data_IF_014920538158
#
_entry.id   IF_014920538158
#
_cell.length_a   1.000
_cell.length_b   1.000
_cell.length_c   1.000
_cell.angle_alpha   90.00
_cell.angle_beta   90.00
_cell.angle_gamma   90.00
#
_symmetry.space_group_name_H-M   'P 1'
#
loop_
_entity.id
_entity.type
_entity.pdbx_description
1 polymer ?
#
# COMPACT_ATOMS: atom_id res chain seq x y z
N UNK A 1 -20.66 -37.40 8.41
CA UNK A 1 -21.68 -37.00 7.77
C UNK A 1 -21.59 -35.23 7.26
N UNK A 2 -21.75 -34.64 5.76
CA UNK A 2 -21.07 -33.82 5.38
C UNK A 2 -21.71 -32.21 6.53
N UNK A 3 -22.76 -31.88 7.01
CA UNK A 3 -23.04 -31.28 7.92
C UNK A 3 -22.06 -30.89 8.92
N UNK A 4 -21.65 -31.76 9.93
CA UNK A 4 -20.69 -31.60 10.37
C UNK A 4 -19.27 -31.20 10.21
N UNK A 5 -18.95 -31.15 9.04
CA UNK A 5 -17.44 -30.67 8.21
C UNK A 5 -18.04 -29.29 8.30
N UNK A 6 -19.27 -28.81 7.86
CA UNK A 6 -19.72 -27.22 7.44
C UNK A 6 -19.70 -26.99 8.68
N UNK A 7 -20.54 -27.22 10.10
CA UNK A 7 -20.40 -26.88 11.30
C UNK A 7 -18.92 -26.24 12.00
N UNK A 8 -17.57 -27.29 11.06
CA UNK A 8 -16.36 -27.17 11.83
C UNK A 8 -15.45 -26.11 10.59
N UNK A 9 -15.96 -26.43 9.63
CA UNK A 9 -15.37 -25.07 8.47
C UNK A 9 -16.43 -24.01 9.40
N UNK A 10 -17.42 -24.04 9.41
CA UNK A 10 -17.90 -22.08 9.63
C UNK A 10 -17.39 -22.01 10.92
N UNK A 11 -17.26 -22.89 12.13
CA UNK A 11 -16.39 -22.65 13.16
C UNK A 11 -14.89 -21.76 13.20
N UNK A 12 -14.40 -23.19 12.42
CA UNK A 12 -12.61 -22.65 11.91
C UNK A 12 -13.09 -21.09 11.08
N UNK A 13 -14.12 -20.58 10.33
CA UNK A 13 -13.96 -19.52 9.77
C UNK A 13 -13.94 -18.04 10.77
N UNK A 14 -14.87 -18.68 11.79
CA UNK A 14 -15.40 -17.41 12.78
C UNK A 14 -14.44 -17.26 14.19
N UNK A 15 -13.05 -18.53 14.30
CA UNK A 15 -12.14 -18.39 14.59
C UNK A 15 -11.02 -17.32 14.84
N UNK A 16 -10.35 -16.43 15.97
CA UNK A 16 -9.89 -15.82 15.60
C UNK A 16 -8.00 -16.70 14.75
N UNK A 17 -8.31 -17.44 15.06
CA UNK A 17 -7.25 -18.50 14.40
C UNK A 17 -7.19 -18.47 12.95
N UNK A 18 -8.30 -18.54 12.19
CA UNK A 18 -8.86 -18.47 10.65
C UNK A 18 -7.92 -17.09 10.10
N UNK A 19 -8.37 -16.04 10.57
CA UNK A 19 -8.19 -14.68 10.91
C UNK A 19 -6.67 -14.46 10.77
N UNK A 20 -6.29 -15.15 12.00
CA UNK A 20 -4.72 -15.45 11.54
C UNK A 20 -4.08 -15.85 10.44
N UNK A 21 -4.48 -16.85 10.53
CA UNK A 21 -3.84 -17.60 9.38
C UNK A 21 -4.42 -17.67 7.21
N UNK A 22 -5.65 -16.97 7.54
CA UNK A 22 -5.60 -16.11 5.97
C UNK A 22 -5.11 -14.75 5.75
N UNK A 23 -5.16 -13.77 6.82
CA UNK A 23 -4.42 -12.74 7.59
C UNK A 23 -3.16 -12.82 7.12
N UNK A 24 -1.81 -13.88 7.34
CA UNK A 24 -0.49 -13.73 7.22
C UNK A 24 -0.91 -14.53 5.48
N UNK A 25 -1.65 -15.31 5.26
CA UNK A 25 -1.49 -15.43 3.32
C UNK A 25 -2.15 -13.98 2.58
N UNK A 26 -2.37 -13.39 2.75
CA UNK A 26 -2.99 -12.58 2.04
C UNK A 26 -2.40 -10.99 2.04
N UNK A 27 -2.14 -10.96 3.63
CA UNK A 27 -1.00 -9.45 4.19
C UNK A 27 0.12 -9.50 3.03
N UNK A 28 0.63 -10.44 2.91
CA UNK A 28 2.24 -10.12 1.85
C UNK A 28 1.78 -9.87 0.58
N UNK A 29 1.09 -10.39 0.30
CA UNK A 29 0.24 -10.43 -1.48
C UNK A 29 -0.22 -9.05 -1.26
N UNK A 30 -0.93 -8.54 -0.23
CA UNK A 30 -2.15 -6.95 -0.80
C UNK A 30 -0.70 -6.05 0.04
N UNK A 31 0.56 -6.25 0.79
CA UNK A 31 0.93 -5.83 0.56
C UNK A 31 2.34 -5.05 -0.52
N UNK A 32 2.46 -6.24 -1.20
CA UNK A 32 3.01 -6.31 -2.24
C UNK A 32 2.47 -5.29 -3.76
N UNK A 33 0.82 -5.73 -3.98
CA UNK A 33 0.19 -4.69 -4.61
C UNK A 33 -0.01 -3.23 -3.98
N UNK A 34 0.30 -3.29 -2.88
CA UNK A 34 0.02 -1.49 -2.28
C UNK A 34 1.48 -1.14 -2.93
N UNK A 35 2.74 -1.91 -2.35
CA UNK A 35 3.69 -0.96 -2.90
C UNK A 35 3.76 -1.08 -4.74
N UNK A 36 3.28 -2.07 -5.50
CA UNK A 36 3.98 -1.80 -6.69
C UNK A 36 2.43 -0.38 -7.14
N UNK A 37 1.53 -0.09 -6.60
CA UNK A 37 0.31 0.47 -6.95
C UNK A 37 0.66 1.96 -6.49
N UNK A 38 1.44 1.92 -5.06
CA UNK A 38 1.97 3.19 -4.89
C UNK A 38 3.05 3.84 -6.01
N UNK A 39 4.11 2.79 -6.45
CA UNK A 39 4.97 3.18 -7.54
C UNK A 39 4.47 3.54 -8.96
N UNK A 40 3.11 2.78 -9.25
CA UNK A 40 2.65 3.37 -10.90
C UNK A 40 2.19 4.50 -10.58
N UNK A 41 1.71 4.56 -9.64
CA UNK A 41 0.45 6.27 -9.44
C UNK A 41 1.43 7.21 -9.15
N UNK A 42 2.75 6.79 -8.51
CA UNK A 42 3.92 8.04 -8.36
C UNK A 42 4.20 8.55 -9.40
N UNK A 43 4.37 7.42 -10.15
CA UNK A 43 4.96 7.30 -11.99
C UNK A 43 3.83 8.16 -12.80
N UNK A 44 3.26 7.73 -12.46
CA UNK A 44 1.92 8.32 -13.01
C UNK A 44 1.72 10.24 -12.68
N UNK A 45 1.47 10.68 -11.59
CA UNK A 45 1.90 11.81 -10.97
C UNK A 45 2.98 12.44 -11.80
N UNK A 46 4.40 11.61 -11.91
CA UNK A 46 5.40 12.69 -12.49
C UNK A 46 5.54 12.53 -13.55
N UNK A 47 4.61 11.97 -14.21
CA UNK A 47 4.37 12.34 -16.37
C UNK A 47 3.12 12.96 -16.19
N UNK A 48 2.59 13.24 -15.41
CA UNK A 48 1.26 14.39 -15.43
C UNK A 48 1.88 15.53 -15.06
N UNK A 49 3.04 16.12 -14.61
CA UNK A 49 3.60 17.22 -13.77
C UNK A 49 4.95 17.67 -14.60
N UNK A 50 5.83 16.84 -15.67
CA UNK A 50 6.59 16.64 -16.37
C UNK A 50 6.24 17.00 -17.64
N UNK A 51 5.86 16.02 -18.45
CA UNK A 51 5.34 15.04 -19.48
C UNK A 51 6.77 14.69 -20.07
N UNK A 52 7.43 14.06 -18.83
CA UNK A 52 8.68 13.18 -19.51
C UNK A 52 8.38 11.70 -19.21
N UNK A 53 9.13 11.02 -20.13
CA UNK A 53 8.74 8.90 -19.83
C UNK A 53 9.15 9.04 -18.31
N UNK A 54 8.14 7.91 -17.70
CA UNK A 54 8.57 7.12 -16.31
C UNK A 54 9.68 7.08 -16.00
N UNK A 55 10.12 7.69 -14.51
CA UNK A 55 11.65 7.12 -14.70
C UNK A 55 11.57 5.58 -13.85
N UNK A 56 13.04 5.42 -14.78
CA UNK A 56 13.26 3.45 -14.32
C UNK A 56 13.30 3.10 -13.25
N UNK A 57 13.00 3.39 -12.21
CA UNK A 57 13.35 3.69 -10.35
C UNK A 57 11.83 2.96 -9.88
N UNK A 58 12.19 2.46 -9.08
CA UNK A 58 11.55 1.23 -8.34
C UNK A 58 11.56 2.09 -6.69
N UNK A 59 12.11 2.57 -6.08
CA UNK A 59 12.40 3.42 -4.93
C UNK A 59 11.20 4.43 -4.58
N UNK A 60 9.98 4.03 -3.44
CA UNK A 60 8.99 5.04 -3.70
C UNK A 60 9.61 6.55 -2.89
N UNK A 61 10.68 6.18 -2.48
CA UNK A 61 11.43 7.41 -1.87
C UNK A 61 11.52 8.27 -2.77
N UNK A 62 12.71 7.71 -3.21
CA UNK A 62 13.46 8.66 -4.95
C UNK A 62 11.91 9.28 -5.43
N UNK A 63 10.63 8.16 -6.35
CA UNK A 63 10.37 8.54 -6.66
C UNK A 63 9.43 9.91 -6.51
N UNK A 64 8.84 10.02 -5.29
CA UNK A 64 8.21 11.28 -4.74
C UNK A 64 8.88 12.43 -4.39
N UNK A 65 10.52 12.11 -3.94
CA UNK A 65 11.29 13.62 -4.65
C UNK A 65 11.59 13.92 -5.99
N UNK A 66 11.16 13.22 -6.50
CA UNK A 66 11.19 13.78 -8.05
C UNK A 66 9.98 14.39 -8.31
N UNK A 67 8.68 14.37 -7.79
CA UNK A 67 7.45 14.74 -8.00
C UNK A 67 7.76 16.86 -7.30
N UNK A 68 6.78 17.54 -7.68
CA UNK A 68 6.90 19.17 -7.61
C UNK A 68 6.67 18.91 -6.20
N UNK A 69 7.19 20.26 -5.73
CA UNK A 69 6.96 20.82 -4.15
C UNK A 69 5.40 20.66 -3.58
N UNK A 70 4.22 21.11 -5.22
CA UNK A 70 3.01 21.09 -4.45
C UNK A 70 2.95 19.75 -4.00
N UNK A 71 3.11 18.72 -5.01
CA UNK A 71 3.00 17.52 -5.13
C UNK A 71 2.50 16.76 -3.83
N UNK A 72 4.23 17.29 -3.31
CA UNK A 72 4.67 16.69 -2.12
C UNK A 72 3.84 17.10 -0.88
N UNK A 73 3.25 17.98 -0.90
CA UNK A 73 3.31 18.76 0.20
C UNK A 73 1.66 18.57 0.43
N UNK A 74 1.24 18.47 -1.09
CA UNK A 74 -0.15 17.71 -1.53
C UNK A 74 -0.50 16.28 -0.40
N UNK A 75 0.99 15.43 -0.99
CA UNK A 75 0.70 14.12 -0.22
C UNK A 75 0.95 14.32 1.58
N UNK A 76 1.68 15.29 2.07
CA UNK A 76 1.99 14.92 3.19
C UNK A 76 0.76 15.25 3.55
N UNK A 77 -0.12 16.12 3.14
CA UNK A 77 -1.03 16.83 3.92
C UNK A 77 -2.67 15.97 4.02
N UNK A 78 -2.48 15.07 2.75
CA UNK A 78 -3.31 13.95 2.73
C UNK A 78 -2.60 12.50 3.86
N UNK A 79 -1.61 12.30 4.17
CA UNK A 79 -1.21 11.57 4.90
C UNK A 79 -1.15 11.90 6.35
N UNK A 80 -0.88 12.77 6.58
CA UNK A 80 -0.97 14.05 7.73
C UNK A 80 -2.67 13.33 8.63
N UNK A 81 -3.66 13.75 7.44
CA UNK A 81 -4.47 13.57 7.95
C UNK A 81 -5.44 11.87 7.82
N UNK A 82 -4.41 11.86 7.25
CA UNK A 82 -4.37 9.77 7.53
C UNK A 82 -4.34 9.33 8.49
N UNK A 83 -2.87 10.14 9.14
CA UNK A 83 -2.28 9.18 10.44
C UNK A 83 -3.11 9.38 11.89
N UNK A 84 -3.52 10.93 11.53
CA UNK A 84 -4.47 11.43 12.92
C UNK A 84 -5.57 10.45 13.02
N UNK A 85 -6.23 9.81 12.05
CA UNK A 85 -7.58 9.24 11.77
C UNK A 85 -7.63 8.24 13.26
N UNK A 86 -8.75 8.51 14.48
CA UNK A 86 -8.68 7.48 15.13
C UNK A 86 -8.54 6.40 15.25
N UNK A 87 -8.68 5.13 14.23
CA UNK A 87 -8.31 3.71 13.95
C UNK A 87 -7.12 3.78 13.67
N UNK A 88 -6.63 4.69 13.10
CA UNK A 88 -5.06 4.47 12.21
C UNK A 88 -3.88 5.01 13.65
N UNK A 89 -4.58 5.75 14.36
CA UNK A 89 -4.04 6.19 15.93
C UNK A 89 -3.92 4.59 16.45
N UNK A 90 -4.89 4.02 16.85
CA UNK A 90 -5.04 2.93 17.32
C UNK A 90 -4.63 1.50 17.21
N UNK A 91 -4.32 1.56 15.57
CA UNK A 91 -3.28 0.91 15.27
C UNK A 91 -1.81 0.53 15.56
N UNK A 92 -1.49 2.21 15.32
CA UNK A 92 0.15 2.62 15.59
C UNK A 92 0.51 2.16 17.03
N UNK A 93 -0.29 2.76 18.14
CA UNK A 93 -0.26 2.35 19.34
C UNK A 93 -0.54 1.16 19.96
N UNK A 94 -1.01 -0.20 19.13
CA UNK A 94 -1.53 -1.38 19.08
C UNK A 94 0.27 -2.26 18.70
N UNK A 95 1.13 -1.30 17.34
CA UNK A 95 1.55 -1.41 17.55
C UNK A 95 3.04 -1.39 18.11
N UNK A 96 3.36 -0.04 18.80
CA UNK A 96 4.32 0.56 19.66
C UNK A 96 4.30 -0.43 20.68
N UNK A 97 2.97 -0.67 21.42
CA UNK A 97 2.77 -1.34 22.76
C UNK A 97 3.58 -3.10 22.72
N UNK A 98 3.27 -3.37 21.64
CA UNK A 98 3.62 -5.11 20.95
C UNK A 98 5.40 -4.72 20.86
N UNK A 99 5.71 -4.47 20.52
CA UNK A 99 7.08 -3.77 19.82
C UNK A 99 7.91 -2.94 20.60
N UNK A 100 7.71 -2.26 21.93
CA UNK A 100 7.98 -1.38 22.65
C UNK A 100 8.59 0.12 21.86
N UNK A 101 8.52 -0.16 21.35
CA UNK A 101 9.31 0.89 20.23
C UNK A 101 8.12 1.72 19.23
N UNK A 102 8.34 2.95 19.59
CA UNK A 102 8.17 4.29 19.07
C UNK A 102 7.96 4.15 17.28
N UNK A 103 6.86 4.08 16.80
CA UNK A 103 7.05 4.43 14.91
C UNK A 103 6.15 5.74 14.65
N UNK A 104 7.64 6.59 13.99
CA UNK A 104 7.23 7.51 13.65
C UNK A 104 6.04 7.98 12.20
N UNK A 105 4.93 8.58 12.14
CA UNK A 105 3.64 8.52 11.70
C UNK A 105 4.22 9.56 10.71
N UNK A 106 5.30 10.33 10.51
CA UNK A 106 5.45 11.16 8.93
C UNK A 106 5.71 9.89 7.68
N UNK A 107 5.26 10.72 6.67
CA UNK A 107 5.36 10.00 4.96
C UNK A 107 6.65 9.73 4.66
N UNK A 108 7.04 10.55 5.08
CA UNK A 108 9.19 10.34 4.59
C UNK A 108 9.93 9.40 5.58
N UNK A 109 9.23 9.44 6.65
CA UNK A 109 9.89 7.79 7.48
C UNK A 109 9.16 6.46 6.95
N UNK A 110 7.51 6.33 6.27
CA UNK A 110 7.23 5.49 5.63
C UNK A 110 7.53 4.87 4.45
N UNK A 111 8.06 6.18 3.59
CA UNK A 111 8.84 5.84 2.54
C UNK A 111 9.94 5.41 2.19
N UNK A 112 10.86 5.78 3.41
CA UNK A 112 12.24 5.51 3.43
C UNK A 112 11.76 3.72 4.40
N UNK A 113 11.19 3.52 5.10
CA UNK A 113 10.68 2.39 5.45
C UNK A 113 10.05 1.16 4.72
N UNK A 114 9.58 1.48 3.64
CA UNK A 114 8.82 1.18 2.57
C UNK A 114 9.43 1.35 0.82
N UNK A 115 10.72 1.66 0.91
CA UNK A 115 10.94 2.19 -0.24
C UNK A 115 12.06 0.62 -1.41
N UNK A 116 12.16 -0.34 -0.05
CA UNK A 116 12.20 -1.50 -1.34
C UNK A 116 11.17 -2.70 -0.92
N UNK A 117 10.15 -2.09 -0.33
CA UNK A 117 9.31 -3.01 0.11
C UNK A 117 8.76 -4.19 -1.11
N UNK A 118 8.74 -3.48 -2.33
CA UNK A 118 8.31 -4.47 -3.13
C UNK A 118 9.30 -5.56 -3.84
N UNK A 119 10.53 -5.50 -3.62
CA UNK A 119 11.37 -6.66 -3.81
C UNK A 119 11.23 -7.32 -2.95
N UNK A 120 11.43 -6.83 -0.91
CA UNK A 120 11.60 -7.78 -0.11
C UNK A 120 10.18 -8.36 0.21
N UNK A 121 9.30 -7.28 0.33
CA UNK A 121 8.02 -8.36 0.32
C UNK A 121 7.64 -9.47 -0.45
N UNK A 122 7.77 -9.84 -1.64
CA UNK A 122 8.25 -11.01 -3.16
C UNK A 122 8.57 -11.83 -2.24
N UNK A 123 9.29 -11.62 -1.76
CA UNK A 123 10.84 -12.89 -0.76
C UNK A 123 10.37 -13.02 0.55
N UNK A 124 9.25 -12.78 0.95
CA UNK A 124 9.12 -12.48 3.10
C UNK A 124 10.06 -14.05 3.30
N UNK A 125 9.27 -15.29 2.26
CA UNK A 125 10.11 -16.34 3.30
C UNK A 125 11.63 -16.84 3.29
N UNK A 126 12.33 -15.65 2.77
CA UNK A 126 13.99 -15.86 2.90
C UNK A 126 14.22 -15.08 4.18
N UNK A 127 15.24 -15.29 5.07
CA UNK A 127 15.58 -14.77 5.97
C UNK A 127 15.85 -13.57 6.34
N UNK A 128 16.56 -12.51 5.22
CA UNK A 128 16.57 -11.79 4.74
C UNK A 128 15.69 -10.55 4.99
N UNK A 129 14.71 -10.97 4.76
CA UNK A 129 13.47 -10.33 4.24
C UNK A 129 12.23 -10.57 5.29
N UNK A 130 12.60 -11.53 6.44
CA UNK A 130 11.76 -11.73 7.65
C UNK A 130 11.46 -10.24 8.74
N UNK A 131 11.96 -8.93 8.50
CA UNK A 131 12.31 -8.04 9.20
C UNK A 131 11.83 -6.92 8.31
N UNK A 132 10.93 -7.11 7.28
CA UNK A 132 10.51 -5.88 6.38
C UNK A 132 9.29 -5.56 7.25
N UNK A 133 9.75 -4.29 6.89
CA UNK A 133 8.36 -3.31 7.53
C UNK A 133 7.75 -2.68 6.56
N UNK A 134 6.32 -2.68 6.29
CA UNK A 134 5.34 -1.65 5.46
C UNK A 134 4.23 -1.03 5.83
N UNK A 135 4.63 0.16 5.83
CA UNK A 135 3.31 1.24 6.78
C UNK A 135 2.94 2.10 5.13
N UNK A 136 3.12 1.52 4.31
CA UNK A 136 2.47 2.34 3.21
C UNK A 136 0.35 2.47 2.57
N UNK A 137 0.19 1.15 2.97
CA UNK A 137 -0.81 0.03 2.91
C UNK A 137 -1.96 1.32 2.20
N UNK A 138 -2.41 2.09 2.42
CA UNK A 138 -3.37 3.74 1.82
C UNK A 138 -2.97 4.25 1.21
N UNK A 139 -1.33 4.09 0.65
CA UNK A 139 -0.45 5.09 0.18
C UNK A 139 -0.85 5.53 -1.62
N UNK A 140 -1.05 4.14 -1.94
CA UNK A 140 -1.87 4.39 -3.22
C UNK A 140 -3.06 5.12 -3.55
N UNK A 141 -4.15 4.85 -2.49
CA UNK A 141 -5.39 5.33 -2.72
C UNK A 141 -4.99 7.04 -3.03
N UNK A 142 -4.08 7.30 -1.53
CA UNK A 142 -3.91 8.91 -1.71
C UNK A 142 -3.05 9.51 -2.94
N UNK A 143 -2.16 8.92 -3.81
CA UNK A 143 -1.47 9.29 -4.82
C UNK A 143 -2.82 9.02 -5.82
N UNK A 144 -3.36 8.22 -5.64
CA UNK A 144 -4.30 8.01 -7.19
C UNK A 144 -5.13 9.36 -6.85
N UNK A 145 -5.77 9.58 -5.88
CA UNK A 145 -7.08 10.68 -6.11
C UNK A 145 -6.10 11.61 -6.25
N UNK A 146 -5.14 11.99 -6.26
CA UNK A 146 -4.45 13.50 -6.53
C UNK A 146 -3.99 13.39 -7.76
N UNK A 147 -3.89 11.70 -8.58
CA UNK A 147 -3.92 12.00 -10.17
C UNK A 147 -5.50 12.09 -10.70
N UNK A 148 -6.46 11.60 -10.43
CA UNK A 148 -7.71 11.89 -10.64
C UNK A 148 -8.27 13.85 -10.48
N UNK A 149 -7.89 14.19 -9.27
CA UNK A 149 -7.83 15.87 -9.56
C UNK A 149 -7.31 16.26 -10.73
N UNK A 150 -6.06 15.77 -10.82
CA UNK A 150 -5.15 16.24 -12.68
C UNK A 150 -5.98 15.39 -14.03
N UNK A 151 -6.48 14.66 -13.44
CA UNK A 151 -7.11 14.09 -14.36
C UNK A 151 -8.54 13.35 -14.38
N UNK A 152 -9.72 14.36 -14.04
CA UNK A 152 -11.08 13.81 -13.72
C UNK A 152 -11.35 12.33 -14.36
N UNK A 153 -11.18 13.25 -15.78
CA UNK A 153 -11.66 12.24 -17.30
C UNK A 153 -11.20 10.81 -17.03
N UNK A 154 -10.54 10.58 -16.05
CA UNK A 154 -9.92 8.83 -15.94
C UNK A 154 -10.61 8.18 -14.93
N UNK A 155 -11.34 8.84 -14.02
CA UNK A 155 -12.12 8.33 -13.16
C UNK A 155 -13.59 7.13 -13.57
N UNK A 156 -13.61 7.68 -15.01
CA UNK A 156 -14.48 6.55 -15.89
C UNK A 156 -13.88 5.65 -16.39
N UNK A 157 -12.72 5.87 -16.52
CA UNK A 157 -12.42 4.45 -17.80
C UNK A 157 -12.45 3.31 -17.27
N UNK A 158 -13.39 2.80 -17.90
CA UNK A 158 -13.58 1.40 -17.64
C UNK A 158 -12.58 0.85 -18.78
N UNK A 159 -10.93 -0.49 -18.40
CA UNK A 159 -11.15 -1.45 -18.96
C UNK A 159 -12.27 -2.16 -19.48
N UNK A 160 -12.52 -1.33 -20.69
CA UNK A 160 -12.60 -2.56 -21.85
C UNK A 160 -11.67 -3.67 -22.46
N UNK A 161 -12.39 -5.11 -22.14
CA UNK A 161 -11.27 -6.28 -22.26
C UNK A 161 -11.12 -5.81 -23.90
N UNK A 162 -10.11 -6.13 -23.92
CA UNK A 162 -9.02 -6.43 -24.91
C UNK A 162 -10.31 -6.32 -26.18
N UNK A 163 -10.70 -5.36 -27.24
CA UNK A 163 -11.01 -6.40 -28.52
C UNK A 163 -10.49 -7.78 -29.03
N UNK A 164 -11.26 -8.74 -29.15
CA UNK A 164 -10.62 -9.92 -30.12
C UNK A 164 -10.06 -9.70 -31.62
N UNK A 165 -8.44 -9.73 -31.77
CA UNK A 165 -8.26 -9.29 -32.77
C UNK A 165 -8.86 -10.09 -34.15
N UNK A 166 -9.72 -9.70 -34.69
CA UNK A 166 -9.64 -10.61 -36.35
C UNK A 166 -8.75 -11.24 -37.08
#
# INVERSE_FOLDING_TARGET
MNGERFRLADQALRSDQFMRTIGSSVAGPAMVLSAFASELYLKCLFVLETSRDPPEIHDLRKLFLLLSQAARDELEAAWNLYAAQPNRVRVYEAIERLTGSVVPRDLRWSLRNGSDAFTSLRYLHEERNQNTKFFLGDFPAMVRGIVLRRRPQWSSMVHTPPKPIP
#
